data_IF_693249351283
#
_entry.id   IF_693249351283
#
_cell.length_a   1.000
_cell.length_b   1.000
_cell.length_c   1.000
_cell.angle_alpha   90.00
_cell.angle_beta   90.00
_cell.angle_gamma   90.00
#
_symmetry.space_group_name_H-M   'P 1'
#
loop_
_entity.id
_entity.type
_entity.pdbx_description
1 polymer ?
#
# COMPACT_ATOMS: atom_id res chain seq x y z
N UNK A 1 -7.10 -17.97 1.12
CA UNK A 1 -7.68 -17.57 -0.63
C UNK A 1 -6.45 -18.48 -0.92
N UNK A 2 -6.64 -19.49 -2.17
CA UNK A 2 -5.65 -19.77 -2.83
C UNK A 2 -5.31 -19.02 -3.76
N UNK A 3 -4.40 -18.22 -4.36
CA UNK A 3 -3.97 -17.10 -5.30
C UNK A 3 -3.84 -17.71 -6.60
N UNK A 4 -3.24 -18.69 -6.72
CA UNK A 4 -3.24 -18.95 -8.17
C UNK A 4 -4.47 -18.39 -8.89
N UNK A 5 -4.09 -17.94 -10.00
CA UNK A 5 -5.52 -17.37 -11.01
C UNK A 5 -6.22 -16.41 -10.61
N UNK A 6 -5.90 -15.62 -9.39
CA UNK A 6 -6.39 -14.55 -8.89
C UNK A 6 -5.95 -13.60 -9.38
N UNK A 7 -6.65 -12.13 -9.80
CA UNK A 7 -6.13 -11.19 -10.17
C UNK A 7 -6.16 -9.70 -9.54
N UNK A 8 -5.22 -8.99 -9.22
CA UNK A 8 -4.47 -8.32 -8.18
C UNK A 8 -4.70 -6.44 -8.83
N UNK A 9 -4.89 -5.99 -8.43
CA UNK A 9 -4.74 -4.67 -8.99
C UNK A 9 -3.71 -3.92 -7.58
N UNK A 10 -2.44 -3.52 -8.20
CA UNK A 10 -1.79 -2.61 -7.03
C UNK A 10 -1.71 -1.30 -7.46
N UNK A 11 -1.64 -0.25 -6.58
CA UNK A 11 -1.55 0.86 -6.74
C UNK A 11 -0.64 1.46 -6.33
N UNK A 12 0.10 2.39 -7.77
CA UNK A 12 1.70 2.67 -7.30
C UNK A 12 2.74 1.65 -7.68
N UNK A 13 2.24 0.51 -8.26
CA UNK A 13 3.23 -0.40 -8.75
C UNK A 13 4.70 -0.71 -9.13
N UNK A 14 4.37 0.79 -10.08
CA UNK A 14 6.17 1.85 -10.57
C UNK A 14 6.93 1.99 -9.56
N UNK A 15 6.96 2.02 -7.68
CA UNK A 15 7.10 2.29 -6.80
C UNK A 15 8.04 1.25 -6.04
N UNK A 16 9.11 1.63 -5.22
CA UNK A 16 9.90 0.30 -4.90
C UNK A 16 9.17 -0.73 -4.22
N UNK A 17 8.26 -0.23 -3.53
CA UNK A 17 7.63 -1.23 -2.30
C UNK A 17 5.96 -2.31 -3.61
N UNK A 18 5.57 -1.12 -4.17
CA UNK A 18 4.60 -1.46 -5.40
C UNK A 18 5.31 -2.66 -6.20
N UNK A 19 6.49 -2.18 -6.41
CA UNK A 19 7.04 -3.67 -7.61
C UNK A 19 7.02 -4.81 -6.80
N UNK A 20 7.74 -4.75 -5.73
CA UNK A 20 8.03 -5.73 -4.40
C UNK A 20 6.77 -6.72 -4.44
N UNK A 21 5.38 -5.96 -4.00
CA UNK A 21 4.18 -6.83 -4.06
C UNK A 21 4.15 -6.83 -5.32
N UNK A 22 3.67 -6.72 -6.42
CA UNK A 22 3.54 -6.81 -7.67
C UNK A 22 3.80 -8.38 -8.05
N UNK A 23 5.28 -8.37 -8.08
CA UNK A 23 6.36 -9.83 -8.40
C UNK A 23 6.31 -10.70 -7.37
N UNK A 24 6.34 -10.32 -5.73
CA UNK A 24 5.25 -11.63 -5.02
C UNK A 24 3.66 -12.15 -5.23
N UNK A 25 3.19 -11.40 -5.48
CA UNK A 25 1.89 -11.61 -5.85
C UNK A 25 1.82 -12.55 -7.23
N UNK A 26 2.75 -12.29 -8.25
CA UNK A 26 2.89 -12.79 -9.83
C UNK A 26 3.20 -14.44 -9.00
N UNK A 27 4.37 -14.05 -8.61
CA UNK A 27 5.20 -15.34 -7.63
C UNK A 27 4.29 -16.59 -7.32
N UNK A 28 3.19 -15.76 -6.39
CA UNK A 28 2.27 -16.49 -5.87
C UNK A 28 0.86 -17.17 -6.96
N UNK A 29 0.88 -16.78 -8.29
CA UNK A 29 0.13 -16.86 -9.11
C UNK A 29 -0.72 -16.06 -9.25
N UNK A 30 -0.93 -14.86 -9.62
CA UNK A 30 -1.97 -14.05 -10.05
C UNK A 30 -1.50 -13.21 -10.86
N UNK A 31 -2.03 -12.84 -11.66
CA UNK A 31 -1.95 -12.14 -12.36
C UNK A 31 -2.38 -10.62 -12.09
N UNK A 32 -1.69 -10.10 -12.61
CA UNK A 32 -0.90 -8.31 -11.94
C UNK A 32 -1.47 -7.41 -12.53
N UNK A 33 -2.38 -6.21 -12.39
CA UNK A 33 -2.68 -5.21 -12.94
C UNK A 33 -2.05 -4.33 -11.35
N UNK A 34 -1.33 -3.14 -12.43
CA UNK A 34 -0.57 -1.72 -11.74
C UNK A 34 -0.79 -0.56 -11.86
N UNK A 35 -0.62 0.13 -11.11
CA UNK A 35 -0.85 1.49 -11.86
C UNK A 35 0.32 2.40 -11.06
N UNK A 36 0.09 3.75 -12.22
CA UNK A 36 1.49 4.50 -12.06
C UNK A 36 0.61 5.72 -12.07
N UNK A 37 1.22 6.96 -11.53
CA UNK A 37 1.51 8.36 -12.17
C UNK A 37 2.97 8.95 -12.90
N UNK A 38 2.99 9.16 -13.63
CA UNK A 38 4.86 9.79 -14.23
C UNK A 38 5.67 8.60 -14.21
N UNK A 39 5.62 7.43 -14.11
CA UNK A 39 7.38 6.78 -13.91
C UNK A 39 6.56 5.57 -14.76
N UNK A 40 6.16 5.84 -15.52
CA UNK A 40 5.83 5.00 -16.93
C UNK A 40 7.18 3.74 -16.90
N UNK A 41 8.47 3.91 -17.10
CA UNK A 41 9.58 3.12 -17.29
C UNK A 41 9.72 2.61 -16.11
N UNK A 42 9.02 2.65 -15.15
CA UNK A 42 9.04 2.12 -13.38
C UNK A 42 7.91 0.89 -13.59
N UNK A 43 7.19 1.56 -14.63
CA UNK A 43 5.72 0.45 -14.66
C UNK A 43 5.83 -0.78 -15.45
N UNK A 44 6.48 -0.61 -16.80
CA UNK A 44 6.90 -1.13 -17.60
C UNK A 44 8.12 -2.04 -17.08
N UNK A 45 9.25 -1.85 -16.20
CA UNK A 45 9.83 -2.80 -15.57
C UNK A 45 9.13 -3.90 -14.74
N UNK A 46 8.45 -3.09 -13.75
CA UNK A 46 7.33 -4.42 -13.33
C UNK A 46 6.52 -5.28 -13.70
N UNK A 47 5.92 -4.61 -14.50
CA UNK A 47 5.57 -5.54 -15.61
C UNK A 47 6.06 -6.97 -16.35
N UNK A 48 7.54 -6.31 -16.62
CA UNK A 48 8.23 -7.23 -17.03
C UNK A 48 8.60 -8.72 -16.49
N UNK A 49 8.70 -8.06 -14.98
CA UNK A 49 8.88 -8.83 -13.72
C UNK A 49 7.47 -10.27 -13.72
N UNK A 50 6.30 -9.37 -13.63
CA UNK A 50 5.28 -9.90 -13.86
C UNK A 50 5.12 -10.90 -14.63
N UNK A 51 5.84 -10.27 -16.32
CA UNK A 51 5.28 -11.18 -17.48
C UNK A 51 6.23 -12.76 -17.15
N UNK A 52 7.05 -12.18 -16.80
CA UNK A 52 8.29 -13.48 -16.19
C UNK A 52 8.32 -14.31 -15.39
N UNK A 53 7.50 -14.28 -14.54
CA UNK A 53 6.97 -14.78 -13.45
C UNK A 53 5.36 -15.78 -14.47
N UNK A 54 5.47 -15.99 -15.71
CA UNK A 54 4.53 -16.65 -16.06
C UNK A 54 3.11 -15.57 -16.11
N UNK A 55 2.95 -14.81 -15.14
CA UNK A 55 1.55 -13.95 -15.09
C UNK A 55 1.21 -12.79 -16.31
N UNK A 56 -0.13 -12.68 -16.24
CA UNK A 56 -0.77 -11.49 -17.09
C UNK A 56 0.21 -10.14 -16.48
N UNK A 57 0.66 -9.02 -16.85
CA UNK A 57 1.03 -7.53 -16.57
C UNK A 57 -0.08 -6.86 -17.56
N UNK A 58 -0.87 -5.88 -16.51
CA UNK A 58 -2.36 -4.68 -17.57
C UNK A 58 -1.50 -3.31 -16.53
N UNK A 59 -1.22 -2.24 -16.96
CA UNK A 59 -0.67 -1.13 -17.17
C UNK A 59 -1.73 -0.05 -17.15
N UNK A 60 -2.20 0.55 -15.42
CA UNK A 60 -2.72 1.48 -15.48
C UNK A 60 -2.59 2.88 -15.24
N UNK A 61 -3.15 4.07 -15.77
CA UNK A 61 -2.71 5.58 -15.58
C UNK A 61 -3.55 5.79 -14.04
N UNK A 62 -3.06 5.95 -13.19
CA UNK A 62 -4.35 6.40 -11.88
C UNK A 62 -3.98 7.66 -11.11
N UNK A 63 -4.70 9.01 -11.53
CA UNK A 63 -4.41 9.74 -10.42
C UNK A 63 -5.46 9.59 -9.15
N UNK A 64 -5.05 9.01 -7.94
CA UNK A 64 -5.81 8.71 -6.74
C UNK A 64 -6.41 10.26 -6.81
N UNK A 65 -6.59 10.93 -6.83
CA UNK A 65 -7.13 12.76 -6.91
C UNK A 65 -7.76 12.88 -7.23
N UNK A 66 -8.29 11.93 -8.52
CA UNK A 66 -9.00 12.69 -9.55
C UNK A 66 -10.54 11.64 -9.40
N UNK A 67 -11.19 11.38 -9.08
CA UNK A 67 -12.48 10.72 -9.20
C UNK A 67 -12.50 9.87 -10.42
N UNK A 68 -12.80 10.92 -11.65
CA UNK A 68 -12.85 9.84 -13.03
C UNK A 68 -12.11 9.31 -13.18
N UNK A 69 -10.71 9.35 -12.95
CA UNK A 69 -9.32 8.78 -12.88
C UNK A 69 -9.52 7.50 -12.01
N UNK A 70 -10.30 7.24 -11.21
CA UNK A 70 -10.64 6.08 -10.17
C UNK A 70 -11.53 5.24 -10.93
N UNK A 71 -12.69 5.85 -11.04
CA UNK A 71 -13.61 5.03 -11.94
C UNK A 71 -13.25 4.49 -13.10
N UNK A 72 -12.65 5.41 -13.82
CA UNK A 72 -11.90 4.64 -15.02
C UNK A 72 -10.98 3.39 -15.31
N UNK A 73 -9.95 3.67 -14.05
CA UNK A 73 -9.13 2.46 -13.42
C UNK A 73 -9.55 0.93 -12.97
N UNK A 74 -11.24 1.53 -11.99
CA UNK A 74 -11.80 0.07 -11.96
C UNK A 74 -12.27 -0.58 -12.95
N UNK A 75 -13.13 0.33 -13.84
CA UNK A 75 -13.13 -0.56 -15.23
C UNK A 75 -12.27 -0.91 -16.15
N UNK A 76 -11.42 -0.33 -16.12
CA UNK A 76 -10.54 -0.89 -16.86
C UNK A 76 -9.32 -2.21 -16.97
N UNK A 77 -9.44 -2.38 -14.85
CA UNK A 77 -9.21 -3.68 -14.92
C UNK A 77 -9.88 -4.81 -14.91
N UNK A 78 -10.91 -4.34 -14.53
CA UNK A 78 -12.37 -5.71 -14.83
C UNK A 78 -12.39 -5.95 -15.99
N UNK A 79 -12.06 -5.20 -16.84
CA UNK A 79 -12.88 -5.09 -18.70
C UNK A 79 -11.24 -5.91 -18.90
N UNK A 80 -10.24 -5.49 -18.32
CA UNK A 80 -8.80 -6.14 -18.98
C UNK A 80 -8.60 -7.22 -18.34
N UNK A 81 -8.60 -7.57 -17.02
CA UNK A 81 -8.41 -8.47 -16.76
C UNK A 81 -9.28 -10.06 -16.35
N UNK A 82 -10.36 -9.55 -16.32
CA UNK A 82 -11.94 -10.39 -16.05
C UNK A 82 -12.50 -10.21 -14.96
N UNK A 83 -12.03 -9.90 -14.35
CA UNK A 83 -12.21 -9.29 -12.66
C UNK A 83 -11.24 -9.00 -11.73
N UNK A 84 -11.05 -8.23 -10.01
CA UNK A 84 -10.04 -7.96 -9.13
C UNK A 84 -10.88 -8.64 -8.40
N UNK A 85 -9.73 -9.36 -7.50
CA UNK A 85 -10.22 -10.25 -6.50
C UNK A 85 -9.32 -9.75 -5.05
N UNK A 86 -8.46 -8.93 -5.49
CA UNK A 86 -7.09 -8.44 -4.34
C UNK A 86 -7.16 -6.92 -4.83
N UNK A 87 -6.81 -6.03 -4.25
CA UNK A 87 -7.18 -4.62 -3.77
C UNK A 87 -5.80 -4.30 -3.24
N UNK A 88 -4.51 -4.11 -3.43
CA UNK A 88 -3.24 -3.44 -2.51
C UNK A 88 -3.66 -1.77 -2.91
N UNK A 89 -3.93 -0.98 -1.85
CA UNK A 89 -4.02 0.47 -2.08
C UNK A 89 -2.28 0.65 -1.66
N UNK A 90 -1.48 1.06 -2.49
CA UNK A 90 -0.26 1.05 -1.83
C UNK A 90 0.71 2.47 -2.36
N UNK A 91 -0.49 2.83 -3.40
CA UNK A 91 0.44 4.49 -3.55
C UNK A 91 0.24 5.87 -2.57
N UNK A 92 0.94 6.42 -2.27
CA UNK A 92 1.02 7.32 -1.64
C UNK A 92 1.93 8.28 -2.06
N UNK A 93 1.51 9.74 -1.65
CA UNK A 93 2.29 11.09 -1.55
C UNK A 93 2.51 11.58 -0.22
N UNK A 94 4.29 11.70 -0.19
CA UNK A 94 4.55 12.41 1.13
C UNK A 94 5.38 13.89 0.81
N UNK A 95 5.57 14.58 1.94
CA UNK A 95 6.58 15.75 1.69
C UNK A 95 7.18 15.43 3.23
N UNK A 96 8.60 15.56 3.57
CA UNK A 96 8.89 16.06 4.19
C UNK A 96 9.13 17.33 5.01
N UNK A 97 8.26 17.64 5.95
CA UNK A 97 7.90 19.00 7.11
C UNK A 97 8.26 18.71 8.58
N UNK A 98 9.60 18.91 8.49
CA UNK A 98 9.82 18.73 10.49
C UNK A 98 8.38 19.01 10.91
N UNK A 99 7.87 18.28 12.01
CA UNK A 99 7.00 18.63 12.80
C UNK A 99 6.54 20.05 13.37
N UNK A 100 8.10 20.67 14.09
CA UNK A 100 8.03 21.75 14.74
C UNK A 100 7.66 23.17 13.59
N UNK A 101 7.82 22.39 12.50
CA UNK A 101 7.68 23.87 11.39
C UNK A 101 6.30 23.48 10.81
N UNK A 102 5.44 24.03 11.45
CA UNK A 102 3.75 24.04 11.09
C UNK A 102 3.56 25.03 10.17
N UNK A 103 4.00 26.19 9.78
CA UNK A 103 3.90 27.04 8.91
C UNK A 103 4.33 26.57 7.53
N UNK A 104 5.00 25.63 7.54
CA UNK A 104 5.63 24.73 6.15
C UNK A 104 4.57 24.18 5.55
N UNK A 105 3.36 23.84 6.27
CA UNK A 105 2.04 22.71 5.93
C UNK A 105 1.26 23.79 5.77
N UNK A 106 0.93 23.92 4.40
CA UNK A 106 -0.05 24.66 3.76
C UNK A 106 -1.54 23.65 3.56
N UNK A 107 -2.85 24.41 3.40
CA UNK A 107 -3.68 23.63 3.26
C UNK A 107 -3.30 22.84 1.99
N UNK A 108 -3.04 23.27 0.50
CA UNK A 108 -2.85 22.48 -0.07
C UNK A 108 -2.15 20.98 -0.10
N UNK A 109 -0.95 21.41 0.62
CA UNK A 109 -0.04 20.11 0.86
C UNK A 109 -0.67 19.81 1.51
N UNK A 110 -1.37 19.73 2.56
CA UNK A 110 -2.38 18.93 3.62
C UNK A 110 -3.35 17.88 2.59
N UNK A 111 -4.11 18.85 2.08
CA UNK A 111 -5.33 18.49 1.18
C UNK A 111 -4.77 17.55 0.27
N UNK A 112 -3.75 17.44 -0.40
CA UNK A 112 -2.93 16.78 -1.33
C UNK A 112 -2.72 15.15 -0.77
N UNK A 113 -2.09 15.41 0.58
CA UNK A 113 -1.64 14.21 1.06
C UNK A 113 -3.12 13.41 1.27
N UNK A 114 -4.29 13.97 1.87
CA UNK A 114 -5.09 13.19 2.28
C UNK A 114 -5.92 12.25 1.21
N UNK A 115 -6.06 13.24 -0.20
CA UNK A 115 -6.71 12.90 -1.24
C UNK A 115 -6.22 12.01 -1.73
N UNK A 116 -4.58 11.61 -1.22
CA UNK A 116 -3.90 10.51 -2.29
C UNK A 116 -4.15 9.14 -1.22
N UNK A 117 -3.59 9.59 -0.02
CA UNK A 117 -3.33 8.37 1.04
C UNK A 117 -4.77 8.00 1.75
N UNK A 118 -5.91 8.52 1.64
CA UNK A 118 -7.29 8.51 2.18
C UNK A 118 -8.18 8.37 1.37
N UNK A 119 -8.27 9.28 0.98
CA UNK A 119 -9.31 9.51 0.25
C UNK A 119 -9.75 8.89 -1.29
N UNK A 120 -8.45 8.39 -2.27
CA UNK A 120 -8.41 7.54 -3.21
C UNK A 120 -8.32 5.76 -2.66
N UNK A 121 -7.45 5.62 -2.18
CA UNK A 121 -8.27 4.74 -1.09
C UNK A 121 -9.61 4.07 -0.85
N UNK A 122 -10.16 4.97 -0.39
CA UNK A 122 -11.37 4.63 0.11
C UNK A 122 -12.16 4.75 -1.21
N UNK A 123 -12.30 5.89 -2.18
CA UNK A 123 -12.78 5.46 -3.32
C UNK A 123 -12.69 4.48 -4.52
N UNK A 124 -11.54 4.08 -4.57
CA UNK A 124 -10.93 2.94 -5.11
C UNK A 124 -11.45 1.38 -4.89
N UNK A 125 -11.83 1.20 -3.36
CA UNK A 125 -12.05 0.33 -2.45
C UNK A 125 -13.55 0.25 -2.75
N UNK A 126 -15.06 1.44 -2.87
CA UNK A 126 -15.72 1.53 -3.35
C UNK A 126 -16.13 1.18 -4.85
N UNK A 127 -15.39 1.65 -5.66
CA UNK A 127 -15.59 1.48 -7.11
C UNK A 127 -15.28 -0.19 -7.29
N UNK A 128 -14.41 -0.62 -7.15
CA UNK A 128 -14.35 -2.26 -6.85
C UNK A 128 -15.34 -2.67 -6.26
N UNK A 129 -15.57 -2.55 -5.29
CA UNK A 129 -16.59 -3.54 -4.48
C UNK A 129 -17.11 -4.54 -4.89
N UNK A 130 -17.86 -4.57 -5.97
CA UNK A 130 -18.71 -5.01 -6.48
C UNK A 130 -17.77 -6.68 -7.29
N UNK A 131 -16.72 -6.07 -7.75
CA UNK A 131 -15.48 -6.82 -8.70
C UNK A 131 -15.22 -7.84 -7.05
N UNK A 132 -14.62 -7.61 -6.72
CA UNK A 132 -14.01 -7.98 -5.43
C UNK A 132 -14.93 -9.01 -4.32
N UNK A 133 -15.96 -8.31 -4.27
CA UNK A 133 -17.26 -9.33 -3.71
C UNK A 133 -17.98 -10.80 -4.25
N UNK A 134 -17.13 -10.81 -6.07
CA UNK A 134 -17.68 -11.79 -6.85
C UNK A 134 -17.12 -13.30 -6.23
N UNK A 135 -17.17 -14.30 -6.76
CA UNK A 135 -16.66 -15.51 -6.67
C UNK A 135 -16.57 -15.82 -5.05
N UNK A 136 -15.62 -16.48 -4.54
CA UNK A 136 -14.67 -17.09 -3.43
C UNK A 136 -14.65 -15.84 -2.56
N UNK A 137 -15.21 -14.23 -2.66
CA UNK A 137 -14.88 -12.98 -2.02
C UNK A 137 -13.46 -12.97 -2.35
N UNK A 138 -13.15 -10.89 -1.74
CA UNK A 138 -11.99 -11.07 -2.26
C UNK A 138 -11.11 -10.25 -1.51
N UNK A 139 -9.65 -9.45 -1.39
CA UNK A 139 -9.14 -8.80 -0.41
C UNK A 139 -8.99 -7.55 -0.49
N UNK A 140 -8.39 -6.77 0.49
CA UNK A 140 -8.07 -5.39 0.26
C UNK A 140 -6.76 -5.45 1.69
N UNK A 141 -5.60 -5.31 0.83
CA UNK A 141 -4.45 -4.50 1.92
C UNK A 141 -4.30 -3.40 2.18
N UNK A 142 -4.36 -2.20 2.72
CA UNK A 142 -4.06 -1.09 2.51
C UNK A 142 -2.42 -0.69 3.33
N UNK A 143 -1.53 -0.10 2.62
CA UNK A 143 -0.25 -0.09 3.03
C UNK A 143 -0.33 1.23 3.59
N UNK A 144 -0.31 1.39 5.09
CA UNK A 144 -0.16 2.45 5.72
C UNK A 144 1.10 2.69 6.46
N UNK A 145 1.66 3.34 7.26
CA UNK A 145 2.80 3.15 7.87
C UNK A 145 2.98 3.26 9.50
N UNK A 146 3.94 2.79 10.17
CA UNK A 146 4.11 3.22 11.58
C UNK A 146 3.69 4.88 11.98
N UNK A 147 4.39 5.99 10.86
CA UNK A 147 3.94 6.87 11.05
C UNK A 147 2.44 7.15 11.66
N UNK A 148 1.57 6.17 10.98
CA UNK A 148 0.21 6.28 11.49
C UNK A 148 -0.31 6.10 12.29
N UNK A 149 0.86 4.96 13.49
CA UNK A 149 0.26 4.54 15.09
C UNK A 149 1.17 5.52 15.76
N UNK A 150 2.31 5.87 15.80
CA UNK A 150 2.96 7.47 16.58
C UNK A 150 3.52 8.38 15.58
N UNK A 151 3.50 9.45 16.40
CA UNK A 151 4.11 10.93 15.38
C UNK A 151 5.40 11.12 15.73
N UNK A 152 6.33 11.41 14.64
CA UNK A 152 7.50 11.73 14.22
C UNK A 152 7.70 10.78 12.33
N UNK A 153 7.13 11.21 11.73
CA UNK A 153 7.57 10.36 10.45
C UNK A 153 7.13 11.00 9.53
N UNK A 154 7.72 11.52 7.95
CA UNK A 154 7.49 12.60 7.26
C UNK A 154 7.15 14.11 7.76
N UNK A 155 5.83 14.13 7.75
CA UNK A 155 5.01 15.31 7.73
C UNK A 155 3.36 14.90 8.84
N UNK A 156 3.00 16.18 9.60
CA UNK A 156 1.60 15.87 9.97
C UNK A 156 0.93 15.39 8.97
N UNK A 157 0.71 15.73 8.03
CA UNK A 157 -0.67 15.80 7.33
C UNK A 157 -0.31 14.50 6.66
N UNK A 158 1.06 13.53 6.69
CA UNK A 158 1.23 11.98 6.28
C UNK A 158 0.75 11.36 7.11
N UNK A 159 1.09 11.80 8.49
CA UNK A 159 1.04 10.95 9.47
C UNK A 159 -0.57 10.95 10.06
N UNK A 160 -0.94 12.11 9.91
CA UNK A 160 -2.82 11.84 10.39
C UNK A 160 -3.45 11.07 8.67
N UNK A 161 -2.83 11.10 7.59
CA UNK A 161 -3.30 10.40 6.82
C UNK A 161 -2.97 8.98 7.01
N UNK A 162 -1.85 8.23 7.16
CA UNK A 162 -1.93 7.34 7.85
C UNK A 162 -2.76 6.46 8.72
N UNK A 163 -2.93 7.37 10.07
CA UNK A 163 -3.71 7.12 10.89
C UNK A 163 -4.92 6.81 10.48
N UNK A 164 -5.47 7.62 9.57
CA UNK A 164 -6.75 7.64 8.74
C UNK A 164 -7.17 6.58 8.03
N UNK A 165 -6.05 6.19 7.38
CA UNK A 165 -6.28 4.49 6.68
C UNK A 165 -5.74 3.57 7.31
N UNK A 166 -5.03 3.83 8.58
CA UNK A 166 -5.33 2.38 9.40
C UNK A 166 -6.75 2.03 10.42
N UNK A 167 -7.38 3.05 10.03
CA UNK A 167 -8.54 3.33 11.14
C UNK A 167 -9.54 3.20 10.09
N UNK A 168 -10.16 3.59 8.42
CA UNK A 168 -10.57 3.22 7.80
C UNK A 168 -10.34 1.98 7.00
N UNK A 169 -9.08 0.69 7.55
CA UNK A 169 -9.18 -0.26 7.48
C UNK A 169 -10.20 -1.39 7.70
N UNK A 170 -10.28 -0.39 9.27
CA UNK A 170 -11.22 -1.41 10.23
C UNK A 170 -12.62 -1.00 9.79
N UNK A 171 -13.15 0.33 9.48
CA UNK A 171 -13.96 0.85 8.72
C UNK A 171 -14.99 -0.25 7.81
N UNK A 172 -13.68 -0.27 6.79
CA UNK A 172 -14.09 -1.22 5.74
C UNK A 172 -14.48 -2.85 5.75
N UNK A 173 -13.25 -3.40 6.64
CA UNK A 173 -14.04 -4.47 7.33
C UNK A 173 -15.02 -4.72 7.84
N UNK A 174 -15.66 -3.94 8.17
CA UNK A 174 -16.97 -3.74 8.82
C UNK A 174 -17.81 -4.06 7.32
N UNK A 175 -17.59 -2.99 6.80
CA UNK A 175 -18.55 -2.58 5.81
C UNK A 175 -18.82 -3.47 4.61
N UNK A 176 -17.64 -4.58 4.41
CA UNK A 176 -17.63 -5.02 3.34
C UNK A 176 -17.58 -6.78 3.09
N UNK A 177 -17.39 -7.08 5.10
CA UNK A 177 -18.12 -8.68 5.12
C UNK A 177 -19.37 -8.91 4.80
N UNK A 178 -19.77 -10.12 4.66
CA UNK A 178 -18.50 -11.05 4.26
C UNK A 178 -17.51 -11.59 3.31
N UNK A 179 -18.08 -11.04 2.70
CA UNK A 179 -17.52 -10.59 0.81
C UNK A 179 -15.57 -10.56 0.98
N UNK A 180 -15.33 -9.70 1.70
CA UNK A 180 -14.36 -9.49 1.66
C UNK A 180 -13.69 -8.79 2.79
N UNK A 181 -12.41 -9.18 2.97
CA UNK A 181 -11.37 -9.01 4.20
C UNK A 181 -10.18 -7.52 4.19
N UNK A 182 -10.35 -6.85 4.89
CA UNK A 182 -9.73 -5.53 4.66
C UNK A 182 -9.02 -5.53 5.60
N UNK A 183 -7.35 -5.46 5.49
CA UNK A 183 -6.13 -5.61 6.42
C UNK A 183 -5.39 -4.41 5.92
N UNK A 184 -4.56 -4.09 7.14
CA UNK A 184 -3.34 -3.01 6.86
C UNK A 184 -2.11 -3.75 7.32
N UNK A 185 -0.74 -3.33 5.95
CA UNK A 185 0.61 -3.53 6.52
C UNK A 185 0.93 -2.01 6.77
N UNK A 186 1.46 -1.46 8.49
CA UNK A 186 1.92 -0.52 8.54
C UNK A 186 3.70 -0.84 8.91
N UNK A 187 4.21 -0.44 7.42
CA UNK A 187 5.97 -0.18 7.29
C UNK A 187 6.53 0.41 8.29
N UNK A 188 7.75 0.52 8.92
CA UNK A 188 8.78 1.57 9.43
C UNK A 188 9.22 1.98 8.28
N UNK A 189 10.67 2.40 8.65
CA UNK A 189 11.85 2.74 7.95
C UNK A 189 11.84 1.46 6.41
N UNK A 190 12.03 1.38 5.23
CA UNK A 190 12.16 0.14 4.83
C UNK A 190 13.60 0.69 3.58
N UNK A 191 14.24 -0.27 3.73
CA UNK A 191 15.75 -0.02 3.13
C UNK A 191 15.82 -0.26 1.73
N UNK A 192 16.64 0.09 0.91
CA UNK A 192 16.78 0.21 -0.75
C UNK A 192 15.30 1.23 -1.24
N UNK A 193 14.72 1.76 -0.70
CA UNK A 193 13.73 2.39 -0.95
C UNK A 193 14.22 3.88 -1.79
N UNK A 194 13.32 4.41 -2.79
CA UNK A 194 14.29 6.03 -2.88
C UNK A 194 13.72 6.62 -2.07
N UNK A 195 12.68 6.41 -0.88
CA UNK A 195 12.51 7.41 0.33
C UNK A 195 13.75 7.49 1.23
N UNK A 196 13.97 6.35 1.49
CA UNK A 196 15.35 5.58 2.41
C UNK A 196 16.45 6.39 1.83
N UNK A 197 17.06 6.16 0.61
CA UNK A 197 17.57 6.65 -0.01
C UNK A 197 17.96 8.58 0.12
N UNK A 198 16.64 9.19 0.26
CA UNK A 198 17.15 10.45 0.27
C UNK A 198 16.92 10.93 1.95
N UNK A 199 17.12 9.80 3.00
CA UNK A 199 17.52 10.54 4.11
C UNK A 199 18.77 10.23 4.86
N UNK A 200 19.39 10.66 5.43
CA UNK A 200 21.19 10.90 5.93
C UNK A 200 21.19 9.80 6.51
N UNK A 201 22.51 9.03 6.26
CA UNK A 201 22.86 8.16 6.39
C UNK A 201 22.62 7.78 8.16
N UNK A 202 22.27 9.21 9.01
CA UNK A 202 22.74 8.80 10.54
C UNK A 202 21.42 8.27 10.51
N UNK A 203 20.10 9.05 9.90
CA UNK A 203 18.87 8.43 10.28
C UNK A 203 18.64 7.26 10.09
N UNK A 204 19.30 6.73 8.97
CA UNK A 204 18.48 4.90 8.64
C UNK A 204 19.89 3.94 10.20
N UNK A 205 20.60 4.79 10.27
CA UNK A 205 21.70 3.78 11.07
C UNK A 205 21.07 3.69 12.76
N UNK A 206 20.15 5.23 13.00
CA UNK A 206 19.13 5.05 13.69
C UNK A 206 18.38 4.24 14.27
N UNK A 207 17.64 4.11 13.23
CA UNK A 207 16.32 3.35 13.01
C UNK A 207 17.08 2.15 13.04
N UNK A 208 18.20 1.39 12.39
CA UNK A 208 18.78 0.18 12.96
C UNK A 208 19.10 -0.22 14.01
N UNK A 209 19.55 0.78 14.77
CA UNK A 209 20.24 0.90 16.05
C UNK A 209 18.91 0.49 17.17
N UNK A 210 17.45 1.31 16.71
CA UNK A 210 16.61 1.36 17.94
C UNK A 210 15.61 -0.09 17.47
N UNK A 211 15.85 -1.20 16.17
CA UNK A 211 14.79 -1.53 16.18
C UNK A 211 15.51 -3.08 16.94
N UNK A 212 14.48 -3.40 17.32
CA UNK A 212 15.21 -4.99 18.51
C UNK A 212 15.55 -5.94 17.61
N UNK A 213 15.35 -6.27 16.44
CA UNK A 213 15.92 -7.10 15.93
C UNK A 213 17.34 -6.40 14.75
N UNK A 214 17.91 -5.16 15.28
CA UNK A 214 18.85 -4.58 14.76
C UNK A 214 18.83 -4.28 13.38
N UNK A 215 17.86 -4.53 12.55
CA UNK A 215 17.43 -3.92 11.14
C UNK A 215 15.57 -3.56 11.00
N UNK A 216 15.76 -2.97 10.17
CA UNK A 216 14.88 -2.44 9.80
C UNK A 216 14.38 -2.91 8.59
N UNK A 217 12.75 -3.02 8.13
CA UNK A 217 11.98 -4.13 6.89
C UNK A 217 12.57 -3.29 5.74
N UNK A 218 12.40 -4.72 4.28
CA UNK A 218 12.92 -4.47 3.51
C UNK A 218 11.37 -4.29 2.70
N UNK A 219 11.57 -3.88 1.43
CA UNK A 219 10.70 -4.13 0.15
C UNK A 219 9.88 -5.73 0.31
N UNK A 220 10.39 -6.23 0.15
CA UNK A 220 10.29 -8.05 0.65
C UNK A 220 9.84 -8.09 2.03
N UNK A 221 9.98 -8.16 2.87
CA UNK A 221 9.19 -7.91 3.89
C UNK A 221 7.89 -7.48 4.26
N UNK A 222 8.03 -6.36 2.94
CA UNK A 222 6.20 -5.90 2.82
C UNK A 222 5.40 -6.85 1.85
N UNK A 223 5.86 -6.96 0.83
CA UNK A 223 5.30 -7.59 -0.05
C UNK A 223 4.83 -9.56 1.03
N UNK A 224 5.57 -9.88 1.27
CA UNK A 224 5.26 -11.20 2.17
C UNK A 224 4.56 -11.10 3.17
N UNK A 225 4.12 -10.16 3.68
CA UNK A 225 3.09 -9.54 4.76
C UNK A 225 1.93 -9.67 3.75
N UNK A 226 1.99 -8.99 2.73
CA UNK A 226 1.20 -8.41 1.85
C UNK A 226 0.00 -10.30 1.16
N UNK A 227 0.91 -10.58 1.37
CA UNK A 227 0.88 -11.89 0.53
C UNK A 227 0.18 -12.78 1.28
N UNK A 228 0.77 -13.04 2.95
CA UNK A 228 0.22 -13.37 3.90
C UNK A 228 -1.13 -12.90 4.62
N UNK A 229 -1.80 -11.70 4.88
CA UNK A 229 -2.64 -11.20 4.06
C UNK A 229 -3.88 -11.60 3.53
N UNK A 230 -3.49 -11.75 2.01
CA UNK A 230 -4.39 -12.14 0.86
C UNK A 230 -4.32 -13.84 1.17
N UNK A 231 -3.59 -14.42 1.78
CA UNK A 231 -4.05 -15.84 1.53
C UNK A 231 -4.63 -15.89 2.97
N UNK A 232 -4.86 -15.10 3.80
CA UNK A 232 -5.57 -15.73 5.18
C UNK A 232 -7.24 -15.39 5.10
N UNK A 233 -7.75 -16.38 6.11
CA UNK A 233 -9.14 -16.41 5.83
C UNK A 233 -10.03 -15.63 7.07
N UNK A 234 -9.76 -15.98 8.07
CA UNK A 234 -9.42 -15.61 8.82
C UNK A 234 -9.36 -14.70 9.49
N UNK A 235 -8.14 -13.22 8.87
CA UNK A 235 -8.35 -12.24 9.27
C UNK A 235 -8.21 -11.00 8.54
N UNK A 236 -9.12 -10.14 9.35
CA UNK A 236 -9.66 -9.12 8.54
C UNK A 236 -9.80 -7.94 10.34
N UNK A 237 -10.05 -6.45 9.35
CA UNK A 237 -9.26 -5.40 10.25
C UNK A 237 -8.23 -5.48 11.06
N UNK A 238 -7.31 -6.39 10.75
CA UNK A 238 -5.43 -6.04 11.49
C UNK A 238 -4.77 -5.41 10.97
N UNK A 239 -3.52 -5.07 11.83
CA UNK A 239 -2.76 -4.01 11.09
C UNK A 239 -1.51 -4.78 11.63
N UNK A 240 -0.65 -5.52 10.20
CA UNK A 240 0.54 -5.84 11.06
C UNK A 240 1.98 -4.37 10.38
N UNK A 241 2.59 -4.63 11.88
CA UNK A 241 3.74 -3.49 12.30
C UNK A 241 4.99 -4.17 11.40
N UNK A 242 5.46 -3.65 10.29
CA UNK A 242 7.28 -4.75 9.69
C UNK A 242 8.12 -3.38 9.94
N UNK A 243 8.67 -3.01 10.90
CA UNK A 243 9.73 -1.65 11.24
C UNK A 243 10.50 -2.69 12.33
N UNK A 244 11.03 -4.13 12.25
CA UNK A 244 12.25 -4.74 13.11
C UNK A 244 11.75 -4.35 14.35
N UNK A 245 10.70 -3.93 15.17
CA UNK A 245 10.50 -4.18 16.43
C UNK A 245 11.02 -2.82 16.92
N UNK A 246 10.24 -1.25 16.58
CA UNK A 246 11.07 0.19 16.70
C UNK A 246 9.97 0.62 17.64
N UNK A 247 10.61 0.78 19.18
CA UNK A 247 10.37 1.19 20.30
C UNK A 247 8.72 2.41 20.30
N UNK A 248 8.66 3.00 19.17
CA UNK A 248 7.33 3.32 19.08
C UNK A 248 6.32 3.06 18.86
N UNK A 249 6.29 1.46 18.41
CA UNK A 249 5.10 0.90 18.06
C UNK A 249 5.13 0.02 19.18
N UNK A 250 6.01 -0.69 20.24
CA UNK A 250 6.08 -0.92 20.71
C UNK A 250 6.42 -0.51 22.62
N UNK A 251 5.51 -0.26 23.39
CA UNK A 251 5.72 0.54 24.75
C UNK A 251 6.49 -0.72 25.40
N UNK A 252 7.65 -0.25 25.65
CA UNK A 252 8.09 -1.03 26.53
C UNK A 252 8.20 0.13 27.81
N UNK A 253 7.35 -0.47 28.70
CA UNK A 253 7.40 0.24 30.59
C UNK A 253 8.40 0.18 30.91
#
# INVERSE_FOLDING_TARGET
>A
MELTDKVALVTGGSGDIGGAICEALAAAGCDVALTYVGNTAGAERTAAVVTAAGRRAHLIALDQRDEGSIDAAAADVVAAMGGCDILVNNAAWNIGIPFPQLELLDGATWDRVLETNLRGPFLLSRALRDALAAGDGGRIVNIASVGGLSPGSSSIAYSCSKAGLIHLTHCLAVAMAPAVSVNCVAPGLVEGTRMAQRLPDAVAEGARRQAVLGKVGSATDIADATVLLCRADTITGQTIVVDGGMPGAMNFG
#
